data_IF_951831001750
#
_entry.id   IF_951831001750
#
_cell.length_a   1.000
_cell.length_b   1.000
_cell.length_c   1.000
_cell.angle_alpha   90.00
_cell.angle_beta   90.00
_cell.angle_gamma   90.00
#
_symmetry.space_group_name_H-M   'P 1'
#
loop_
_entity.id
_entity.type
_entity.pdbx_description
1 polymer ?
#
# COMPACT_ATOMS: atom_id res chain seq x y z
N UNK A 1 41.62 17.28 47.61
CA UNK A 1 42.01 17.15 46.15
C UNK A 1 40.95 17.36 45.65
N UNK A 2 41.12 18.55 44.77
CA UNK A 2 39.82 19.08 44.41
C UNK A 2 40.37 20.26 43.05
N UNK A 3 39.90 19.31 41.83
CA UNK A 3 40.29 19.94 40.85
C UNK A 3 39.94 19.27 39.46
N UNK A 4 38.91 19.49 38.51
CA UNK A 4 38.74 19.66 37.25
C UNK A 4 37.56 17.98 37.70
N UNK A 5 35.99 18.32 37.12
CA UNK A 5 35.48 18.00 35.99
C UNK A 5 34.62 18.76 35.56
N UNK A 6 35.20 19.89 34.55
CA UNK A 6 34.23 21.05 33.91
C UNK A 6 34.60 21.27 32.64
N UNK A 7 35.49 20.08 32.65
CA UNK A 7 35.93 20.20 30.55
C UNK A 7 35.44 18.74 30.02
N UNK A 8 35.36 17.93 30.76
CA UNK A 8 34.76 16.42 29.81
C UNK A 8 32.92 17.00 29.58
N UNK A 9 32.28 17.92 30.81
CA UNK A 9 31.05 17.92 29.71
C UNK A 9 31.04 18.75 28.84
N UNK A 10 31.76 19.86 28.08
CA UNK A 10 32.07 20.53 27.39
C UNK A 10 32.20 20.37 26.03
N UNK A 11 33.03 19.06 26.04
CA UNK A 11 33.52 18.56 24.23
C UNK A 11 32.33 17.41 23.99
N UNK A 12 31.74 16.67 24.59
CA UNK A 12 30.25 16.07 24.28
C UNK A 12 29.38 17.22 24.06
N UNK A 13 28.91 18.17 24.33
CA UNK A 13 28.13 18.89 23.69
C UNK A 13 28.30 19.53 22.76
N UNK A 14 29.41 19.95 22.13
CA UNK A 14 29.70 20.63 20.83
C UNK A 14 30.39 19.77 19.39
N UNK A 15 30.11 17.99 19.78
CA UNK A 15 29.53 17.44 19.09
C UNK A 15 28.56 16.63 18.47
N UNK A 16 27.33 17.02 19.47
CA UNK A 16 25.80 16.77 18.72
C UNK A 16 25.65 17.64 17.96
N UNK A 17 26.13 19.10 18.41
CA UNK A 17 25.75 20.17 17.14
C UNK A 17 26.14 20.41 15.78
N UNK A 18 26.93 19.26 15.50
CA UNK A 18 27.89 19.31 14.32
C UNK A 18 27.25 18.44 13.13
N UNK A 19 26.49 17.26 13.59
CA UNK A 19 25.67 16.41 12.61
C UNK A 19 24.51 16.49 11.80
N UNK A 20 23.84 17.25 12.67
CA UNK A 20 22.18 17.58 12.05
C UNK A 20 22.48 18.56 11.17
N UNK A 21 23.10 18.05 9.91
CA UNK A 21 22.25 17.90 8.71
C UNK A 21 21.21 17.75 8.24
N UNK A 22 19.92 18.56 8.53
CA UNK A 22 18.57 18.41 8.31
C UNK A 22 18.62 17.79 6.93
N UNK A 23 18.77 16.45 6.64
CA UNK A 23 18.18 15.93 5.93
C UNK A 23 16.35 15.66 4.96
N UNK A 24 16.52 16.89 4.47
CA UNK A 24 15.07 17.08 4.12
C UNK A 24 15.14 15.96 2.99
N UNK A 25 14.25 15.48 2.78
CA UNK A 25 13.80 14.00 2.04
C UNK A 25 12.99 15.09 0.76
N UNK A 26 13.63 15.62 -0.24
CA UNK A 26 12.45 16.53 -1.44
C UNK A 26 11.86 15.12 -2.02
N UNK A 27 10.66 15.58 -3.01
CA UNK A 27 10.43 14.76 -3.76
C UNK A 27 11.66 15.33 -5.21
N UNK A 28 11.85 14.29 -6.06
CA UNK A 28 13.00 14.53 -7.17
C UNK A 28 12.84 14.72 -8.57
N UNK A 29 13.34 15.24 -9.03
CA UNK A 29 13.08 15.40 -10.78
C UNK A 29 13.22 14.83 -11.43
N UNK A 30 12.89 14.49 -11.92
CA UNK A 30 13.31 13.07 -13.46
C UNK A 30 15.04 13.07 -13.66
N UNK A 31 15.68 14.13 -13.81
CA UNK A 31 16.62 14.19 -13.55
C UNK A 31 17.86 13.72 -12.10
N UNK A 32 17.23 13.85 -10.98
CA UNK A 32 17.84 13.35 -10.11
C UNK A 32 18.01 14.57 -9.19
N UNK A 33 17.62 15.64 -9.80
CA UNK A 33 17.87 17.24 -9.15
C UNK A 33 16.54 17.40 -8.05
N UNK A 34 16.71 18.32 -7.26
CA UNK A 34 15.57 18.54 -5.90
C UNK A 34 14.95 19.53 -6.82
N UNK A 35 13.76 19.66 -6.65
CA UNK A 35 12.70 20.83 -7.46
C UNK A 35 13.32 22.07 -6.62
N UNK A 36 13.03 22.97 -7.65
CA UNK A 36 13.91 24.66 -6.87
C UNK A 36 12.20 25.33 -7.47
N UNK A 37 12.26 26.93 -6.46
CA UNK A 37 11.37 28.04 -6.75
C UNK A 37 11.75 28.58 -7.92
N UNK A 38 10.75 28.53 -9.70
CA UNK A 38 11.07 29.14 -10.70
C UNK A 38 11.34 30.55 -10.18
N UNK A 39 11.97 31.60 -11.06
CA UNK A 39 12.58 32.87 -10.91
C UNK A 39 11.53 33.88 -11.68
N UNK A 40 10.66 32.99 -12.15
CA UNK A 40 9.35 33.67 -12.85
C UNK A 40 8.39 32.76 -13.05
N UNK A 41 6.84 32.93 -12.41
CA UNK A 41 5.66 31.98 -13.35
C UNK A 41 6.07 31.46 -14.67
N UNK A 42 5.62 30.25 -14.58
CA UNK A 42 5.58 29.47 -16.29
C UNK A 42 4.44 30.02 -17.24
N UNK A 43 4.46 30.11 -18.32
CA UNK A 43 3.30 30.43 -19.14
C UNK A 43 2.67 29.39 -19.60
N UNK A 44 2.90 28.55 -19.84
CA UNK A 44 2.55 26.97 -20.12
C UNK A 44 2.39 26.10 -19.32
N UNK A 45 3.49 25.38 -18.79
CA UNK A 45 3.35 24.60 -17.76
C UNK A 45 3.48 25.29 -16.38
N UNK A 46 1.91 25.16 -15.89
CA UNK A 46 1.76 26.43 -14.69
C UNK A 46 2.07 25.41 -13.24
N UNK A 47 2.64 25.93 -12.73
CA UNK A 47 3.17 25.01 -11.18
C UNK A 47 2.78 26.17 -10.19
N UNK A 48 2.38 25.33 -8.97
CA UNK A 48 2.62 26.46 -8.02
C UNK A 48 3.23 25.59 -6.82
N UNK A 49 4.41 26.85 -6.88
CA UNK A 49 5.17 26.08 -5.60
C UNK A 49 6.99 25.87 -6.22
N UNK A 50 7.26 24.50 -6.31
CA UNK A 50 8.84 24.39 -6.27
C UNK A 50 8.44 23.04 -7.43
N UNK A 51 8.78 23.25 -8.86
CA UNK A 51 8.90 22.32 -9.63
C UNK A 51 10.27 22.05 -10.32
N UNK A 52 10.03 21.56 -11.47
CA UNK A 52 11.31 20.69 -11.90
C UNK A 52 11.86 21.53 -13.17
N UNK A 53 10.82 22.39 -13.65
CA UNK A 53 11.19 23.33 -15.17
C UNK A 53 11.87 24.44 -14.57
N UNK A 54 12.86 25.30 -15.20
CA UNK A 54 13.05 26.51 -14.82
C UNK A 54 12.14 27.29 -16.76
N UNK A 55 12.09 28.51 -16.82
CA UNK A 55 11.90 29.14 -18.07
C UNK A 55 11.99 29.11 -19.34
N UNK A 56 13.08 28.52 -19.22
CA UNK A 56 14.18 28.11 -20.52
C UNK A 56 13.39 26.99 -21.23
N UNK A 57 13.13 25.66 -20.32
CA UNK A 57 12.47 24.65 -20.54
C UNK A 57 10.96 24.65 -20.84
N UNK A 58 9.90 25.45 -19.47
CA UNK A 58 8.61 25.77 -20.51
C UNK A 58 8.56 26.32 -21.73
N UNK A 59 9.73 27.29 -22.31
CA UNK A 59 9.47 27.62 -23.42
C UNK A 59 9.29 26.38 -24.72
N UNK A 60 10.75 25.25 -23.90
CA UNK A 60 10.43 24.61 -25.28
C UNK A 60 9.94 23.29 -25.29
N UNK A 61 9.03 22.88 -23.84
CA UNK A 61 7.75 22.30 -23.67
C UNK A 61 7.36 22.80 -24.31
N UNK A 62 6.73 24.05 -24.25
CA UNK A 62 5.51 25.03 -25.19
C UNK A 62 5.91 24.61 -26.89
N UNK A 63 7.02 24.53 -27.15
CA UNK A 63 7.19 24.58 -28.81
C UNK A 63 6.81 23.05 -28.93
N UNK A 64 7.75 22.02 -28.19
CA UNK A 64 7.23 20.64 -28.40
C UNK A 64 5.54 20.43 -28.56
N UNK A 65 4.83 20.99 -27.72
CA UNK A 65 3.53 20.82 -27.52
C UNK A 65 3.12 20.98 -29.04
N UNK A 66 3.14 21.97 -29.30
CA UNK A 66 3.14 23.01 -30.93
C UNK A 66 3.60 22.35 -31.83
N UNK A 67 4.30 21.56 -31.73
CA UNK A 67 4.65 20.52 -32.83
C UNK A 67 4.12 19.30 -33.00
N UNK A 68 3.20 19.15 -32.03
CA UNK A 68 2.79 17.62 -32.34
C UNK A 68 1.27 17.99 -33.35
N UNK A 69 0.64 19.54 -33.64
CA UNK A 69 -0.13 19.98 -34.33
C UNK A 69 -1.39 19.13 -34.02
N UNK A 70 -1.70 18.70 -33.09
CA UNK A 70 -3.25 18.29 -32.55
C UNK A 70 -4.82 19.35 -32.44
N UNK A 71 -5.01 18.76 -33.08
CA UNK A 71 -6.38 19.94 -33.52
C UNK A 71 -7.93 19.59 -32.40
N UNK A 72 -7.77 18.60 -31.59
CA UNK A 72 -8.78 18.88 -30.71
C UNK A 72 -8.53 18.81 -29.48
N UNK A 73 -9.39 19.66 -28.48
CA UNK A 73 -8.97 20.71 -27.53
C UNK A 73 -9.08 19.27 -26.26
N UNK A 74 -9.98 18.43 -26.40
CA UNK A 74 -10.11 17.55 -25.08
C UNK A 74 -8.25 16.60 -25.22
N UNK A 75 -7.77 16.54 -26.51
CA UNK A 75 -6.93 15.34 -26.41
C UNK A 75 -5.72 16.49 -26.40
N UNK A 76 -5.64 17.74 -26.90
CA UNK A 76 -4.39 18.70 -26.86
C UNK A 76 -4.53 19.03 -25.16
N UNK A 77 -5.05 19.09 -24.44
CA UNK A 77 -5.33 19.23 -22.70
C UNK A 77 -4.64 17.96 -22.68
N UNK A 78 -5.13 17.16 -22.53
CA UNK A 78 -4.46 15.47 -21.85
C UNK A 78 -2.58 15.53 -22.51
N UNK A 79 -2.62 16.02 -23.96
CA UNK A 79 -0.91 16.02 -24.20
C UNK A 79 -0.34 16.76 -23.18
N UNK A 80 -0.90 18.34 -23.02
CA UNK A 80 -0.05 18.90 -22.86
C UNK A 80 -0.20 18.76 -21.25
N UNK A 81 -0.78 18.13 -20.17
CA UNK A 81 -0.66 17.22 -18.82
C UNK A 81 0.60 16.50 -19.48
N UNK A 82 0.76 15.69 -19.98
CA UNK A 82 1.47 14.82 -20.16
C UNK A 82 2.73 15.21 -20.38
N UNK A 83 2.93 16.57 -21.03
CA UNK A 83 4.17 16.83 -21.14
C UNK A 83 5.00 17.99 -20.08
N UNK A 84 3.92 18.45 -19.37
CA UNK A 84 3.96 19.45 -17.90
C UNK A 84 4.39 18.25 -16.73
N UNK A 85 4.24 17.11 -17.14
CA UNK A 85 4.52 16.33 -15.91
C UNK A 85 6.16 16.38 -16.23
N UNK A 86 6.99 16.49 -16.78
CA UNK A 86 8.59 16.69 -16.45
C UNK A 86 8.93 17.96 -15.35
N UNK A 87 7.79 18.84 -15.38
CA UNK A 87 7.71 20.15 -14.36
C UNK A 87 7.26 19.75 -13.48
N UNK A 88 6.79 18.91 -13.03
CA UNK A 88 6.06 18.26 -11.63
C UNK A 88 7.15 17.47 -10.66
N UNK A 89 7.43 18.29 -9.39
CA UNK A 89 8.55 17.52 -8.43
C UNK A 89 7.82 16.22 -8.38
N UNK A 90 6.81 15.58 -8.43
CA UNK A 90 6.70 14.24 -7.78
C UNK A 90 6.55 12.97 -8.93
N UNK A 91 7.18 13.79 -10.40
CA UNK A 91 7.17 12.40 -11.53
C UNK A 91 8.11 12.19 -11.11
N UNK A 92 9.49 12.37 -10.56
CA UNK A 92 10.44 11.39 -10.64
C UNK A 92 10.15 9.84 -9.90
N UNK A 93 9.38 9.69 -9.24
CA UNK A 93 8.40 8.30 -8.84
C UNK A 93 8.63 7.60 -9.97
N UNK A 94 7.56 8.02 -10.88
CA UNK A 94 7.18 7.55 -12.17
C UNK A 94 8.39 7.34 -12.95
N UNK A 95 8.85 8.04 -13.18
CA UNK A 95 10.50 7.89 -14.18
C UNK A 95 11.55 7.01 -13.24
N UNK A 96 11.88 6.37 -13.31
CA UNK A 96 13.41 5.57 -13.31
C UNK A 96 14.29 6.09 -14.24
N UNK A 97 15.63 6.41 -13.67
CA UNK A 97 16.54 6.36 -14.89
C UNK A 97 17.04 5.02 -15.82
N UNK A 98 16.42 5.33 -17.10
CA UNK A 98 16.54 4.35 -18.15
C UNK A 98 15.67 4.49 -19.71
N UNK A 99 16.46 4.44 -20.47
CA UNK A 99 16.10 4.92 -22.01
C UNK A 99 14.92 3.72 -22.60
N UNK A 100 13.74 4.05 -22.39
CA UNK A 100 12.29 3.11 -23.14
C UNK A 100 11.14 3.92 -22.49
N UNK A 101 9.83 2.95 -23.31
CA UNK A 101 8.89 3.47 -23.02
C UNK A 101 8.31 2.50 -21.51
N UNK A 102 7.80 3.29 -20.86
CA UNK A 102 7.59 2.13 -19.03
C UNK A 102 6.02 2.19 -19.01
N UNK A 103 5.58 1.48 -18.24
CA UNK A 103 4.57 1.17 -17.30
C UNK A 103 4.45 2.60 -16.02
N UNK A 104 3.45 3.44 -16.43
CA UNK A 104 3.33 4.23 -15.36
C UNK A 104 2.27 3.73 -14.46
N UNK A 105 2.68 3.34 -13.33
CA UNK A 105 1.36 2.77 -12.29
C UNK A 105 0.53 4.45 -12.47
N UNK A 106 -0.77 3.68 -13.02
CA UNK A 106 -2.07 5.03 -13.06
C UNK A 106 -2.06 6.24 -12.65
N UNK A 107 -1.71 7.04 -14.20
CA UNK A 107 -1.62 7.91 -13.99
C UNK A 107 -2.91 8.68 -13.42
N UNK A 108 -3.94 8.67 -12.41
CA UNK A 108 -4.57 9.45 -11.64
C UNK A 108 -5.12 10.66 -12.37
N UNK A 109 -6.15 10.71 -13.06
CA UNK A 109 -6.58 12.18 -13.62
C UNK A 109 -6.89 13.10 -12.13
N UNK A 110 -6.13 13.64 -11.47
CA UNK A 110 -6.12 14.93 -10.72
C UNK A 110 -4.94 15.38 -9.88
N UNK A 111 -4.58 16.77 -10.03
CA UNK A 111 -3.69 18.13 -9.47
C UNK A 111 -5.10 18.36 -8.36
N UNK A 112 -5.79 17.56 -7.70
CA UNK A 112 -7.27 18.37 -7.69
C UNK A 112 -7.44 18.37 -6.32
N UNK A 113 -7.49 19.80 -5.31
CA UNK A 113 -7.35 19.98 -4.23
C UNK A 113 -8.61 19.11 -4.28
N UNK A 114 -8.46 18.02 -2.92
CA UNK A 114 -9.40 17.56 -2.11
C UNK A 114 -10.97 17.94 -1.16
N UNK A 115 -11.25 19.00 -1.73
CA UNK A 115 -12.69 19.87 -1.59
C UNK A 115 -13.22 20.22 -3.07
N UNK A 116 -12.97 19.61 -4.37
CA UNK A 116 -13.73 19.71 -5.10
C UNK A 116 -14.68 19.04 -5.50
N UNK A 117 -16.31 19.23 -6.08
CA UNK A 117 -17.29 18.58 -6.59
C UNK A 117 -17.14 17.78 -7.52
N UNK A 118 -16.11 17.22 -8.09
CA UNK A 118 -15.71 16.70 -9.15
C UNK A 118 -14.91 15.39 -8.83
N UNK A 119 -15.01 14.71 -7.67
CA UNK A 119 -14.30 13.38 -7.54
C UNK A 119 -14.92 12.25 -8.38
N UNK A 120 -16.40 12.01 -8.96
CA UNK A 120 -16.89 10.66 -9.56
C UNK A 120 -16.65 10.94 -10.79
N UNK A 121 -15.50 11.46 -11.25
CA UNK A 121 -14.54 11.63 -12.38
C UNK A 121 -13.07 10.69 -12.28
N UNK A 122 -13.13 9.84 -11.05
CA UNK A 122 -12.11 8.84 -10.28
C UNK A 122 -12.31 7.49 -11.27
N UNK A 123 -13.67 7.51 -12.16
CA UNK A 123 -13.27 5.85 -12.43
C UNK A 123 -13.43 5.65 -14.33
N UNK A 124 -12.40 6.58 -14.59
CA UNK A 124 -11.98 6.78 -15.93
C UNK A 124 -9.99 7.10 -16.20
N UNK A 125 -9.76 5.63 -15.97
CA UNK A 125 -8.07 6.23 -16.04
C UNK A 125 -7.61 6.46 -16.92
N UNK A 126 -6.56 7.59 -17.18
CA UNK A 126 -5.79 8.80 -17.79
C UNK A 126 -6.13 7.97 -18.91
N UNK A 127 -5.20 6.81 -19.37
CA UNK A 127 -5.05 5.93 -20.56
C UNK A 127 -6.53 5.70 -21.68
N UNK A 128 -7.06 5.88 -20.68
CA UNK A 128 -9.11 5.66 -21.55
C UNK A 128 -9.37 6.84 -21.44
N UNK A 129 -8.86 7.94 -20.51
CA UNK A 129 -9.31 9.25 -21.54
C UNK A 129 -8.51 10.01 -22.50
N UNK A 130 -7.08 9.70 -22.72
CA UNK A 130 -6.15 9.90 -23.76
C UNK A 130 -6.90 8.82 -25.07
N UNK A 131 -7.14 7.86 -25.14
CA UNK A 131 -7.84 7.26 -26.06
C UNK A 131 -8.91 7.89 -26.45
N UNK A 132 -9.77 7.88 -25.93
CA UNK A 132 -11.59 8.49 -25.78
C UNK A 132 -11.11 9.70 -26.80
N UNK A 133 -10.48 10.51 -26.58
CA UNK A 133 -10.06 12.07 -26.78
C UNK A 133 -9.45 12.26 -28.17
N UNK A 134 -8.12 10.94 -27.89
CA UNK A 134 -7.47 10.93 -28.90
C UNK A 134 -6.95 10.61 -30.35
N UNK A 135 -8.04 9.17 -30.22
CA UNK A 135 -7.97 7.61 -31.01
C UNK A 135 -7.97 7.84 -32.69
N UNK A 136 -8.81 9.13 -32.54
CA UNK A 136 -9.48 9.48 -33.94
C UNK A 136 -8.78 10.94 -34.52
N UNK A 137 -7.69 11.34 -33.98
CA UNK A 137 -6.93 12.71 -33.99
C UNK A 137 -5.38 12.29 -34.44
N UNK A 138 -5.25 13.00 -35.55
CA UNK A 138 -3.82 13.23 -36.16
C UNK A 138 -2.83 13.85 -35.11
N UNK A 139 -1.96 13.17 -34.43
CA UNK A 139 -0.48 13.51 -33.77
C UNK A 139 0.41 13.31 -34.88
N UNK A 140 1.25 14.90 -34.74
CA UNK A 140 2.67 14.76 -35.37
C UNK A 140 3.20 14.12 -34.55
N UNK A 141 5.00 13.56 -34.89
CA UNK A 141 5.24 12.82 -33.28
C UNK A 141 4.61 12.51 -32.28
N UNK A 142 3.80 11.52 -32.30
CA UNK A 142 2.63 10.79 -31.32
C UNK A 142 3.67 10.43 -30.34
N UNK A 143 4.31 11.05 -29.22
CA UNK A 143 4.91 10.54 -27.58
C UNK A 143 4.14 8.88 -27.70
N UNK A 144 2.93 8.63 -28.19
CA UNK A 144 2.65 6.95 -27.92
C UNK A 144 2.30 6.19 -29.30
N UNK A 145 4.18 6.25 -29.42
CA UNK A 145 4.66 5.44 -30.68
C UNK A 145 5.29 4.21 -29.99
N UNK A 146 5.20 2.88 -30.60
CA UNK A 146 5.69 1.59 -30.55
C UNK A 146 7.18 1.18 -30.00
N UNK A 147 7.88 2.24 -30.55
CA UNK A 147 9.48 2.34 -31.16
C UNK A 147 10.09 2.60 -29.85
N UNK A 148 10.72 0.88 -29.42
CA UNK A 148 11.92 1.06 -28.40
C UNK A 148 12.52 1.81 -29.01
N UNK A 149 13.58 3.05 -28.60
CA UNK A 149 14.34 3.75 -28.77
C UNK A 149 15.22 4.01 -29.70
N UNK A 150 15.00 4.67 -30.22
CA UNK A 150 15.77 5.64 -32.12
C UNK A 150 15.43 5.48 -33.10
N UNK A 151 13.75 5.17 -33.58
CA UNK A 151 13.95 5.70 -34.70
C UNK A 151 12.37 6.83 -35.21
N UNK A 152 12.86 8.07 -35.06
CA UNK A 152 12.10 9.29 -35.50
C UNK A 152 11.20 9.41 -36.40
N UNK A 153 9.99 8.68 -36.63
CA UNK A 153 9.34 8.62 -37.52
C UNK A 153 8.48 9.83 -37.49
N UNK A 154 9.44 10.61 -38.69
CA UNK A 154 8.68 12.06 -38.60
C UNK A 154 7.27 11.72 -39.54
N UNK A 155 6.26 11.09 -39.19
CA UNK A 155 4.70 10.78 -39.83
C UNK A 155 3.70 11.32 -38.65
N UNK A 156 3.09 12.08 -39.27
CA UNK A 156 1.36 11.98 -38.46
C UNK A 156 1.15 11.30 -38.33
N UNK A 157 0.66 10.71 -36.85
CA UNK A 157 -0.19 9.29 -36.84
C UNK A 157 -1.54 9.22 -36.29
N UNK A 158 -2.87 8.35 -36.33
CA UNK A 158 -3.57 8.66 -35.58
C UNK A 158 -3.09 7.10 -34.78
N UNK A 159 -3.62 7.06 -33.11
CA UNK A 159 -3.49 5.94 -31.98
C UNK A 159 -4.53 4.90 -32.70
N UNK A 160 -5.39 5.00 -33.85
CA UNK A 160 -5.80 4.08 -33.70
C UNK A 160 -5.04 3.45 -35.34
N UNK A 161 -4.33 3.52 -35.80
CA UNK A 161 -2.88 3.25 -37.00
C UNK A 161 -1.85 2.53 -35.96
N UNK A 162 -1.50 3.04 -34.85
CA UNK A 162 -0.23 2.35 -33.99
C UNK A 162 -0.74 1.31 -32.91
N UNK A 163 -2.10 1.43 -32.69
CA UNK A 163 -2.27 0.28 -31.56
C UNK A 163 -3.80 -0.24 -31.94
N UNK A 164 -4.03 -1.80 -31.93
CA UNK A 164 -4.71 -2.75 -32.45
C UNK A 164 -6.38 -2.30 -31.33
N UNK A 165 -6.58 -1.97 -30.42
CA UNK A 165 -7.20 -1.92 -29.50
C UNK A 165 -7.45 -0.84 -28.40
N UNK A 166 -8.38 -0.05 -27.48
CA UNK A 166 -7.89 0.93 -26.39
C UNK A 166 -7.37 -0.17 -25.16
N UNK A 167 -7.69 -1.52 -24.92
CA UNK A 167 -7.12 -2.07 -23.93
C UNK A 167 -5.51 -2.26 -24.29
N UNK A 168 -5.23 -3.08 -25.41
CA UNK A 168 -3.74 -2.72 -26.27
C UNK A 168 -2.66 -1.29 -25.80
N UNK A 169 -3.30 -0.41 -26.09
CA UNK A 169 -3.11 1.22 -25.14
C UNK A 169 -2.82 1.82 -24.15
N UNK A 170 -3.81 0.68 -23.69
CA UNK A 170 -4.07 0.30 -21.85
C UNK A 170 -3.25 -0.22 -21.13
N UNK A 171 -2.88 -1.46 -21.94
CA UNK A 171 -1.90 -2.15 -21.26
C UNK A 171 -0.45 -1.78 -21.37
N UNK A 172 -0.02 -0.94 -21.92
CA UNK A 172 0.98 -0.46 -22.61
C UNK A 172 1.33 0.88 -21.60
N UNK A 173 0.25 1.73 -21.76
CA UNK A 173 0.75 3.49 -21.26
C UNK A 173 -0.09 3.12 -19.83
N UNK A 174 -1.16 2.77 -19.08
CA UNK A 174 -1.88 2.75 -18.11
C UNK A 174 -2.21 1.77 -17.09
N UNK A 175 -0.75 0.43 -18.10
CA UNK A 175 -0.81 -1.17 -17.48
C UNK A 175 -2.12 -1.43 -17.33
N UNK A 176 -1.64 -3.33 -17.46
CA UNK A 176 -2.23 -4.10 -17.48
C UNK A 176 -3.89 -3.74 -17.14
N UNK A 177 -5.21 -4.22 -18.35
CA UNK A 177 -6.46 -3.65 -17.55
C UNK A 177 -7.02 -4.34 -16.87
N UNK A 178 -6.20 -5.35 -16.62
CA UNK A 178 -6.50 -6.32 -14.93
C UNK A 178 -5.77 -5.72 -14.02
N UNK A 179 -6.18 -4.83 -12.91
CA UNK A 179 -4.95 -4.15 -12.29
C UNK A 179 -4.06 -4.80 -11.40
N UNK A 180 -3.78 -5.78 -11.34
CA UNK A 180 -3.02 -7.06 -10.83
C UNK A 180 -3.45 -6.79 -9.11
N UNK A 181 -4.34 -6.30 -8.71
CA UNK A 181 -4.93 -6.15 -7.38
C UNK A 181 -5.34 -7.86 -7.15
N UNK A 182 -5.07 -8.20 -5.75
CA UNK A 182 -5.59 -9.10 -5.51
C UNK A 182 -4.28 -10.22 -5.88
N UNK A 183 -3.57 -9.81 -6.65
CA UNK A 183 -2.52 -11.01 -7.36
C UNK A 183 -0.73 -11.03 -6.54
N UNK A 184 -0.65 -12.02 -6.68
CA UNK A 184 0.68 -12.26 -5.79
C UNK A 184 1.74 -13.13 -6.98
N UNK A 185 2.61 -12.61 -7.47
CA UNK A 185 3.37 -13.62 -7.90
C UNK A 185 4.91 -13.40 -7.49
N UNK A 186 5.38 -14.81 -8.08
CA UNK A 186 7.15 -15.25 -7.79
C UNK A 186 7.85 -14.27 -8.85
N UNK A 187 8.79 -13.62 -8.01
CA UNK A 187 10.06 -13.18 -8.18
C UNK A 187 11.17 -14.17 -8.83
N UNK A 188 11.85 -14.17 -9.71
CA UNK A 188 12.80 -14.83 -10.21
C UNK A 188 14.29 -13.75 -9.77
N UNK A 189 14.62 -14.74 -8.44
CA UNK A 189 16.34 -13.46 -8.31
C UNK A 189 17.34 -14.00 -9.08
N UNK A 190 18.04 -13.19 -9.85
CA UNK A 190 19.17 -13.31 -10.33
C UNK A 190 20.37 -13.78 -9.39
N UNK A 191 21.05 -14.82 -9.91
CA UNK A 191 22.69 -14.52 -9.40
C UNK A 191 23.19 -13.68 -9.04
N UNK A 192 23.78 -13.40 -7.77
CA UNK A 192 24.30 -12.08 -7.31
C UNK A 192 26.04 -11.91 -7.86
N UNK A 193 25.99 -10.95 -9.06
CA UNK A 193 26.97 -10.43 -9.64
C UNK A 193 26.45 -10.82 -11.31
N UNK A 194 25.34 -10.90 -11.62
CA UNK A 194 25.26 -11.85 -12.71
C UNK A 194 24.74 -10.95 -14.21
N UNK A 195 24.29 -9.76 -13.36
CA UNK A 195 24.36 -8.69 -14.21
C UNK A 195 22.93 -8.59 -14.75
N UNK A 196 21.95 -9.42 -14.56
CA UNK A 196 20.95 -10.26 -14.65
C UNK A 196 19.84 -9.25 -13.85
N UNK A 197 18.29 -9.11 -14.28
CA UNK A 197 17.11 -8.48 -14.28
C UNK A 197 16.30 -9.45 -13.44
N UNK A 198 15.89 -8.95 -12.10
CA UNK A 198 14.49 -9.75 -11.21
C UNK A 198 13.60 -9.97 -12.24
N UNK A 199 13.13 -11.28 -12.51
CA UNK A 199 12.01 -11.64 -12.95
C UNK A 199 10.39 -11.81 -12.84
N UNK A 200 9.64 -11.43 -13.34
CA UNK A 200 8.53 -12.36 -12.82
C UNK A 200 7.00 -12.27 -14.32
N UNK A 201 7.10 -13.46 -13.96
CA UNK A 201 6.02 -13.83 -14.81
C UNK A 201 4.94 -13.24 -14.32
N UNK A 202 4.41 -12.46 -15.20
CA UNK A 202 2.92 -11.61 -15.13
C UNK A 202 1.69 -13.03 -15.02
N UNK A 203 2.06 -13.69 -16.49
CA UNK A 203 1.20 -14.22 -16.85
C UNK A 203 0.57 -15.35 -15.84
N UNK A 204 1.11 -16.03 -15.18
CA UNK A 204 1.02 -17.46 -13.75
C UNK A 204 1.57 -16.67 -12.83
N UNK A 205 -0.20 -16.00 -12.31
CA UNK A 205 0.04 -15.89 -10.65
C UNK A 205 0.45 -16.98 -9.79
N UNK A 206 1.23 -16.99 -8.60
CA UNK A 206 1.09 -17.64 -7.36
C UNK A 206 0.44 -18.23 -6.98
N UNK A 207 -0.76 -16.80 -6.73
CA UNK A 207 -2.02 -16.98 -5.57
C UNK A 207 -2.95 -15.68 -6.57
N UNK A 208 -4.22 -15.54 -6.78
CA UNK A 208 -5.17 -14.94 -7.56
C UNK A 208 -6.56 -14.72 -6.61
N UNK A 209 -6.17 -13.30 -5.90
CA UNK A 209 -7.64 -12.99 -5.02
C UNK A 209 -8.47 -11.68 -5.40
N UNK A 210 -8.35 -11.91 -6.78
CA UNK A 210 -9.32 -10.81 -7.52
C UNK A 210 -10.50 -10.66 -7.00
N UNK A 211 -11.15 -11.64 -6.64
CA UNK A 211 -12.70 -11.43 -6.49
C UNK A 211 -12.63 -11.12 -5.06
N UNK A 212 -11.72 -11.40 -3.97
CA UNK A 212 -12.18 -10.98 -2.69
C UNK A 212 -11.09 -9.70 -1.95
N UNK A 213 -10.23 -9.68 -3.13
CA UNK A 213 -9.52 -8.34 -2.90
C UNK A 213 -10.40 -7.19 -2.94
N UNK A 214 -10.71 -6.15 -2.10
CA UNK A 214 -10.67 -4.28 -2.48
C UNK A 214 -9.80 -3.79 -2.54
N UNK A 215 -9.48 -3.13 -4.04
CA UNK A 215 -8.29 -2.68 -4.24
C UNK A 215 -8.64 -1.02 -4.58
N UNK A 216 -7.59 -0.02 -3.37
CA UNK A 216 -7.85 1.40 -3.83
C UNK A 216 -6.85 2.52 -3.33
N UNK A 217 -6.75 3.35 -3.04
CA UNK A 217 -5.20 3.87 -2.40
C UNK A 217 -4.02 3.79 -1.31
N UNK A 218 -5.50 3.54 -0.46
CA UNK A 218 -4.93 2.69 1.14
C UNK A 218 -5.20 1.40 1.59
N UNK A 219 -6.03 0.85 -0.01
CA UNK A 219 -6.44 -0.66 0.75
C UNK A 219 -6.13 -1.72 -0.50
N UNK A 220 -5.93 -2.86 -0.07
CA UNK A 220 -5.68 -3.74 -1.14
C UNK A 220 -5.14 -5.35 -0.69
N UNK A 221 -3.89 -5.15 -1.00
CA UNK A 221 -3.18 -6.45 -0.59
C UNK A 221 -2.29 -5.96 0.54
N UNK A 222 -1.91 -6.23 1.39
CA UNK A 222 -1.06 -5.44 2.66
C UNK A 222 -0.38 -5.64 2.91
N UNK A 223 0.10 -7.60 2.99
CA UNK A 223 0.97 -8.21 3.35
C UNK A 223 0.68 -9.76 2.59
N UNK A 224 2.10 -10.58 3.32
CA UNK A 224 2.09 -11.79 2.80
C UNK A 224 3.24 -12.07 4.22
N UNK A 225 3.05 -13.40 4.71
CA UNK A 225 3.60 -14.48 5.28
C UNK A 225 3.96 -15.72 5.29
N UNK A 226 4.95 -16.26 4.94
CA UNK A 226 5.07 -17.29 5.21
C UNK A 226 5.70 -18.35 6.86
N UNK A 227 4.69 -19.26 7.10
CA UNK A 227 5.31 -20.05 7.94
C UNK A 227 6.63 -19.95 8.41
N UNK A 228 6.70 -19.98 9.33
CA UNK A 228 8.29 -20.42 9.80
C UNK A 228 9.10 -21.89 9.16
N UNK A 229 7.98 -22.62 9.52
CA UNK A 229 7.95 -24.23 8.97
C UNK A 229 7.59 -24.37 7.41
N UNK A 230 7.13 -23.65 6.78
CA UNK A 230 6.82 -23.64 5.32
C UNK A 230 6.61 -24.50 4.79
N UNK A 231 8.26 -24.99 4.88
CA UNK A 231 8.91 -26.29 3.80
C UNK A 231 8.54 -27.31 3.99
N UNK A 232 7.80 -27.57 5.15
CA UNK A 232 7.10 -28.96 6.07
C UNK A 232 5.54 -29.08 5.97
N UNK A 233 4.88 -27.85 6.10
CA UNK A 233 4.04 -27.49 6.33
C UNK A 233 3.00 -27.03 5.00
N UNK A 234 3.81 -26.14 4.25
CA UNK A 234 3.04 -25.27 3.17
C UNK A 234 2.36 -23.86 3.73
N UNK A 235 2.50 -23.73 4.96
CA UNK A 235 0.94 -23.08 5.82
C UNK A 235 1.82 -21.37 5.02
N UNK A 236 0.71 -20.78 4.28
CA UNK A 236 1.29 -19.02 4.17
C UNK A 236 0.13 -18.11 4.40
N UNK A 237 0.24 -17.15 4.27
CA UNK A 237 -0.94 -16.24 5.06
C UNK A 237 -0.73 -14.76 4.10
N UNK A 238 -1.99 -14.60 3.75
CA UNK A 238 -2.10 -13.46 2.76
C UNK A 238 -3.38 -12.46 3.78
N UNK A 239 -2.93 -10.60 3.99
CA UNK A 239 -3.23 -9.86 4.70
C UNK A 239 -3.95 -9.01 3.44
N UNK A 240 -5.56 -8.83 3.63
CA UNK A 240 -5.62 -7.75 2.37
C UNK A 240 -7.54 -7.02 2.98
N UNK A 241 -7.56 -6.42 2.01
CA UNK A 241 -8.62 -5.52 2.55
C UNK A 241 -9.97 -6.04 1.74
N UNK A 242 -11.48 -6.03 2.21
CA UNK A 242 -12.24 -6.17 1.15
C UNK A 242 -13.33 -5.79 1.57
N UNK A 243 -14.27 -5.73 0.53
CA UNK A 243 -15.63 -5.01 0.51
C UNK A 243 -16.82 -5.81 0.74
N UNK A 244 -17.95 -5.80 1.78
CA UNK A 244 -18.41 -6.62 2.24
C UNK A 244 -20.06 -6.58 1.55
N UNK A 245 -19.84 -5.16 0.99
CA UNK A 245 -20.80 -4.92 -0.51
C UNK A 245 -20.54 -5.97 -1.47
N UNK A 246 -19.65 -6.00 -1.60
CA UNK A 246 -19.21 -6.96 -3.37
C UNK A 246 -18.74 -8.28 -2.66
N UNK A 247 -18.57 -9.11 -1.69
CA UNK A 247 -18.29 -9.86 -1.02
C UNK A 247 -18.51 -10.26 0.14
N UNK A 248 -20.26 -10.93 0.39
CA UNK A 248 -20.70 -11.48 1.54
C UNK A 248 -19.75 -11.98 2.51
N UNK A 249 -18.89 -12.73 2.41
CA UNK A 249 -18.08 -13.40 3.31
C UNK A 249 -16.81 -12.63 3.83
N UNK A 250 -16.39 -11.44 3.46
CA UNK A 250 -16.18 -9.89 3.86
C UNK A 250 -17.12 -9.80 5.18
N UNK A 251 -17.12 -10.41 6.65
CA UNK A 251 -18.13 -10.20 7.68
C UNK A 251 -17.49 -10.26 8.62
N UNK A 252 -17.16 -9.28 9.67
CA UNK A 252 -16.45 -9.49 10.76
C UNK A 252 -17.12 -8.20 11.87
N UNK A 253 -16.44 -8.21 13.12
CA UNK A 253 -17.27 -7.23 13.60
C UNK A 253 -16.69 -6.01 13.68
N UNK A 254 -17.00 -4.91 13.33
CA UNK A 254 -16.36 -3.03 13.51
C UNK A 254 -15.96 -2.72 14.29
N UNK A 255 -14.80 -2.44 14.12
CA UNK A 255 -13.71 -2.11 15.07
C UNK A 255 -14.41 -0.87 16.26
N UNK A 256 -14.93 0.31 15.17
CA UNK A 256 -15.64 1.02 15.84
C UNK A 256 -17.01 0.63 16.56
N UNK A 257 -17.28 0.66 17.98
CA UNK A 257 -18.61 0.37 18.43
C UNK A 257 -18.46 0.57 20.21
N UNK A 258 -19.46 -0.08 20.62
CA UNK A 258 -20.14 0.75 22.00
C UNK A 258 -18.89 0.52 23.00
N UNK A 259 -18.33 -0.70 22.56
CA UNK A 259 -17.21 -0.78 23.95
C UNK A 259 -15.93 0.01 23.60
N UNK A 260 -15.52 0.19 22.53
CA UNK A 260 -14.73 1.32 22.49
C UNK A 260 -15.21 3.05 22.57
N UNK A 261 -16.48 2.76 22.94
CA UNK A 261 -16.76 4.50 22.91
C UNK A 261 -17.00 4.89 21.38
N UNK A 262 -17.13 4.46 20.85
CA UNK A 262 -17.45 4.95 18.95
C UNK A 262 -18.96 4.14 18.38
N UNK A 263 -19.73 4.90 18.26
CA UNK A 263 -20.69 5.07 16.98
C UNK A 263 -20.17 4.52 16.04
N UNK A 264 -20.86 3.55 14.92
CA UNK A 264 -20.41 3.70 13.74
C UNK A 264 -21.60 4.27 12.92
N UNK A 265 -22.89 4.57 13.83
CA UNK A 265 -23.78 4.96 12.35
C UNK A 265 -23.79 6.50 12.80
N UNK A 266 -23.19 7.33 13.64
CA UNK A 266 -22.23 8.89 13.99
C UNK A 266 -20.91 9.07 13.15
N UNK A 267 -20.67 8.04 12.46
CA UNK A 267 -19.58 8.36 11.35
C UNK A 267 -19.82 8.56 10.23
N UNK A 268 -19.20 10.11 9.61
CA UNK A 268 -19.51 10.23 7.83
C UNK A 268 -19.26 9.20 7.22
N UNK A 269 -19.88 9.09 6.27
CA UNK A 269 -19.22 8.36 5.13
C UNK A 269 -18.13 8.89 4.59
N UNK A 270 -17.18 7.92 3.94
CA UNK A 270 -15.75 8.37 3.34
C UNK A 270 -15.73 8.14 1.58
N UNK A 271 -15.80 9.15 0.76
CA UNK A 271 -15.62 8.65 -0.59
C UNK A 271 -16.81 7.79 -1.38
N UNK A 272 -18.15 7.84 -0.54
CA UNK A 272 -19.66 7.06 -0.60
C UNK A 272 -19.43 5.56 0.31
N UNK A 273 -17.88 5.23 0.63
CA UNK A 273 -18.18 4.20 1.80
C UNK A 273 -18.96 4.34 3.02
N UNK A 274 -19.77 2.99 3.72
CA UNK A 274 -20.27 3.23 4.63
C UNK A 274 -19.46 2.33 6.10
N UNK A 275 -19.45 3.31 7.23
CA UNK A 275 -18.37 2.79 8.17
C UNK A 275 -18.55 1.67 8.33
N UNK A 276 -17.29 0.73 8.74
CA UNK A 276 -17.36 -0.94 8.33
C UNK A 276 -17.63 -1.72 7.06
N UNK A 277 -17.85 -0.93 6.06
CA UNK A 277 -17.97 -1.46 5.11
C UNK A 277 -16.82 -2.09 4.47
N UNK A 278 -15.11 -1.88 4.38
CA UNK A 278 -13.89 -2.54 4.23
C UNK A 278 -14.06 -3.07 5.57
N UNK A 279 -13.70 -4.56 5.44
CA UNK A 279 -12.89 -5.14 6.48
C UNK A 279 -11.14 -5.62 6.22
N UNK A 280 -10.13 -5.53 7.10
CA UNK A 280 -9.21 -5.88 7.26
C UNK A 280 -9.29 -7.43 7.24
N UNK A 281 -8.28 -8.74 6.94
CA UNK A 281 -8.33 -10.07 6.73
C UNK A 281 -6.96 -10.24 6.71
N UNK A 282 -6.73 -11.23 7.47
CA UNK A 282 -5.85 -12.51 7.20
C UNK A 282 -6.15 -13.26 7.10
N UNK A 283 -6.03 -14.42 6.11
CA UNK A 283 -6.37 -15.56 5.43
C UNK A 283 -5.01 -16.36 5.61
N UNK A 284 -5.52 -17.63 5.97
CA UNK A 284 -4.43 -18.89 5.87
C UNK A 284 -4.71 -19.47 4.55
N UNK A 285 -3.31 -19.84 3.48
CA UNK A 285 -3.87 -20.60 2.48
C UNK A 285 -2.36 -21.77 2.45
N UNK A 286 -2.53 -22.74 1.53
CA UNK A 286 -1.79 -23.80 1.75
C UNK A 286 -1.53 -24.16 0.37
N UNK A 287 0.32 -24.34 0.34
CA UNK A 287 1.10 -25.13 -1.23
C UNK A 287 1.32 -26.73 -0.92
N UNK A 288 0.08 -26.93 -0.29
CA UNK A 288 0.01 -28.48 0.15
C UNK A 288 -0.90 -28.76 -1.24
N UNK A 289 -0.69 -29.49 -1.88
CA UNK A 289 -1.21 -29.93 -2.96
C UNK A 289 -0.90 -29.58 -4.59
N UNK A 290 -0.21 -28.65 -4.64
CA UNK A 290 0.41 -28.36 -5.88
C UNK A 290 1.25 -28.66 -6.40
N UNK A 291 2.57 -29.20 -5.42
CA UNK A 291 3.82 -29.61 -5.57
C UNK A 291 3.58 -30.88 -4.39
N UNK A 292 4.88 -31.91 -4.60
CA UNK A 292 5.25 -32.54 -3.97
C UNK A 292 6.53 -31.96 -2.88
N UNK A 293 6.89 -31.01 -2.99
CA UNK A 293 7.02 -30.29 -2.01
C UNK A 293 6.52 -28.83 -1.75
N UNK A 294 6.04 -28.09 -0.61
CA UNK A 294 5.31 -27.15 -0.97
C UNK A 294 6.42 -25.82 -1.21
N UNK A 295 8.05 -25.83 -0.87
CA UNK A 295 8.75 -24.90 -1.47
C UNK A 295 8.72 -24.42 -2.48
N UNK A 296 8.12 -25.60 -3.60
CA UNK A 296 8.78 -25.63 -5.40
C UNK A 296 7.45 -25.45 -5.97
N UNK A 297 6.43 -24.89 -5.08
CA UNK A 297 5.02 -24.99 -5.57
C UNK A 297 5.11 -23.32 -5.87
N UNK A 298 4.61 -23.17 -7.86
CA UNK A 298 4.84 -21.79 -8.63
C UNK A 298 3.00 -21.94 -8.51
N UNK A 299 2.69 -22.37 -8.42
CA UNK A 299 0.95 -21.54 -8.20
C UNK A 299 0.46 -22.63 -6.90
N UNK A 300 -0.84 -21.73 -6.46
CA UNK A 300 -1.70 -22.07 -5.28
C UNK A 300 -2.96 -21.86 -6.18
N UNK A 301 -3.83 -22.65 -5.37
CA UNK A 301 -5.57 -22.24 -5.13
C UNK A 301 -6.26 -21.39 -4.52
N UNK A 302 -6.91 -20.79 -5.32
CA UNK A 302 -6.93 -19.52 -4.01
C UNK A 302 -8.04 -19.63 -2.89
N UNK A 303 -7.91 -21.01 -2.16
CA UNK A 303 -9.19 -21.63 -1.35
C UNK A 303 -8.48 -21.52 0.29
N UNK A 304 -9.30 -20.21 0.95
CA UNK A 304 -8.63 -19.94 2.15
C UNK A 304 -9.12 -21.03 3.04
N UNK A 305 -8.17 -21.22 3.26
CA UNK A 305 -8.16 -23.06 4.59
C UNK A 305 -8.40 -22.23 5.84
N UNK A 306 -7.97 -21.19 6.63
CA UNK A 306 -8.57 -20.67 7.31
C UNK A 306 -8.39 -19.06 7.89
N UNK A 307 -10.02 -18.29 8.07
CA UNK A 307 -10.11 -17.37 8.53
C UNK A 307 -9.25 -16.60 9.89
N UNK A 308 -7.84 -16.53 9.85
CA UNK A 308 -7.17 -16.07 11.42
C UNK A 308 -8.20 -14.42 12.00
N UNK A 309 -8.48 -13.26 10.89
CA UNK A 309 -8.53 -12.11 11.47
C UNK A 309 -9.11 -11.94 10.14
N UNK A 310 -10.77 -11.27 11.33
CA UNK A 310 -11.67 -10.03 10.39
C UNK A 310 -11.78 -8.74 11.54
N UNK A 311 -11.84 -7.67 10.48
CA UNK A 311 -12.12 -6.60 11.63
C UNK A 311 -12.68 -5.69 10.75
N UNK A 312 -13.92 -5.05 10.86
CA UNK A 312 -14.35 -4.04 9.98
C UNK A 312 -13.76 -2.67 10.46
N UNK A 313 -13.57 -1.88 9.23
CA UNK A 313 -13.00 -0.34 9.19
C UNK A 313 -14.07 0.31 9.46
N UNK A 314 -13.21 1.72 10.32
CA UNK A 314 -14.55 2.85 10.71
C UNK A 314 -14.33 3.49 9.44
N UNK A 315 -13.30 3.65 8.75
CA UNK A 315 -13.08 4.70 7.83
C UNK A 315 -12.36 3.92 6.72
N UNK A 316 -11.40 4.82 5.67
CA UNK A 316 -11.16 4.22 4.15
C UNK A 316 -9.36 4.34 4.33
N UNK A 317 -8.98 5.00 5.43
CA UNK A 317 -7.79 5.53 5.36
C UNK A 317 -6.56 4.96 6.79
N UNK A 318 -5.30 5.00 6.86
CA UNK A 318 -4.69 4.86 8.02
C UNK A 318 -5.07 3.22 8.75
N UNK A 319 -5.08 2.10 7.95
CA UNK A 319 -5.04 0.84 8.22
C UNK A 319 -3.66 0.06 8.73
N UNK A 320 -2.73 0.66 7.40
CA UNK A 320 -1.36 -0.66 7.95
C UNK A 320 -2.04 -1.82 7.31
N UNK A 321 -1.45 -2.89 8.07
CA UNK A 321 -2.03 -4.65 7.63
C UNK A 321 -1.20 -5.10 7.07
N UNK A 322 0.13 -4.76 7.37
CA UNK A 322 1.18 -5.98 7.24
C UNK A 322 1.65 -6.97 8.22
N UNK A 323 2.15 -7.96 7.79
CA UNK A 323 1.79 -9.01 8.48
C UNK A 323 3.64 -10.11 8.53
N UNK A 324 4.14 -10.17 9.63
CA UNK A 324 5.46 -10.77 9.48
C UNK A 324 5.40 -12.31 11.44
N UNK A 325 6.30 -13.03 10.84
CA UNK A 325 6.76 -13.90 11.60
C UNK A 325 7.88 -13.74 12.74
N UNK A 326 7.74 -13.43 13.91
CA UNK A 326 8.68 -13.13 14.87
C UNK A 326 10.13 -14.36 14.54
N UNK A 327 10.56 -14.04 14.36
CA UNK A 327 12.18 -14.68 14.43
C UNK A 327 12.61 -15.37 15.60
N UNK A 328 12.61 -14.95 16.69
CA UNK A 328 12.55 -15.87 18.02
C UNK A 328 11.44 -16.15 18.38
N UNK A 329 9.94 -16.05 18.67
CA UNK A 329 8.98 -17.16 19.15
C UNK A 329 8.29 -17.20 17.95
N UNK A 330 8.34 -17.80 16.68
CA UNK A 330 7.49 -17.60 15.80
C UNK A 330 5.84 -17.06 16.01
N UNK A 331 5.80 -16.62 16.49
CA UNK A 331 4.32 -16.20 16.41
C UNK A 331 4.21 -15.22 15.14
N UNK A 332 2.47 -14.58 15.00
CA UNK A 332 2.47 -13.54 13.63
C UNK A 332 2.50 -12.45 14.38
N UNK A 333 2.94 -11.65 13.68
CA UNK A 333 2.57 -10.06 14.01
C UNK A 333 1.95 -9.47 12.70
N UNK A 334 0.70 -8.65 13.38
CA UNK A 334 0.04 -7.65 12.30
C UNK A 334 -0.07 -6.22 13.22
N UNK A 335 0.11 -5.19 11.93
CA UNK A 335 0.56 -3.84 11.95
C UNK A 335 -1.11 -3.25 11.90
N UNK A 336 -1.31 -2.54 12.51
CA UNK A 336 -2.84 -1.52 12.59
C UNK A 336 -2.29 -0.34 12.48
N UNK A 337 -2.33 0.34 11.78
CA UNK A 337 -2.61 1.85 12.03
C UNK A 337 -4.55 2.46 12.72
N UNK A 338 -4.26 3.42 13.38
CA UNK A 338 -5.32 4.15 14.15
C UNK A 338 -6.71 4.02 13.40
N UNK A 339 -7.09 3.83 12.17
CA UNK A 339 -8.13 3.43 11.47
C UNK A 339 -8.61 4.83 10.74
N UNK A 340 -8.07 6.02 11.01
CA UNK A 340 -8.39 6.83 10.23
C UNK A 340 -9.07 7.95 10.17
N UNK A 341 -9.04 9.37 9.82
CA UNK A 341 -9.68 10.47 10.51
C UNK A 341 -8.16 11.51 11.01
N UNK A 342 -8.30 12.78 10.86
CA UNK A 342 -7.59 13.76 11.21
C UNK A 342 -7.21 13.66 13.01
N UNK A 343 -6.13 13.79 13.58
CA UNK A 343 -5.91 13.97 14.87
C UNK A 343 -6.75 12.91 15.72
N UNK A 344 -6.98 11.15 15.01
CA UNK A 344 -7.55 10.50 15.83
C UNK A 344 -8.69 10.69 16.90
N UNK A 345 -9.96 11.11 16.39
CA UNK A 345 -10.85 11.18 16.81
C UNK A 345 -11.51 10.79 17.99
N UNK A 346 -11.34 9.31 17.90
CA UNK A 346 -11.72 8.06 18.80
C UNK A 346 -10.64 8.20 19.85
N UNK A 347 -9.39 8.72 19.63
CA UNK A 347 -7.71 8.11 20.28
C UNK A 347 -8.02 6.60 19.95
N UNK A 348 -8.03 6.17 19.31
CA UNK A 348 -8.54 4.49 19.04
C UNK A 348 -6.87 4.16 19.00
N UNK A 349 -5.75 4.69 18.62
CA UNK A 349 -4.22 4.67 18.64
C UNK A 349 -4.01 4.62 20.70
N UNK A 350 -4.24 4.82 21.47
CA UNK A 350 -4.45 5.26 22.92
C UNK A 350 -5.64 3.92 23.48
N UNK A 351 -6.64 4.09 22.93
CA UNK A 351 -7.83 2.96 23.17
C UNK A 351 -7.51 1.90 23.53
N UNK A 352 -6.54 1.53 24.85
CA UNK A 352 -6.27 0.16 25.15
C UNK A 352 -7.42 -1.09 24.79
N UNK A 353 -9.19 -0.51 24.85
CA UNK A 353 -9.59 -1.42 24.21
C UNK A 353 -10.10 -1.47 22.76
N UNK A 354 -9.06 -1.12 21.76
CA UNK A 354 -9.04 -0.89 20.32
C UNK A 354 -8.03 -1.50 20.12
N UNK A 355 -8.04 -2.36 18.47
CA UNK A 355 -7.11 -3.09 17.98
C UNK A 355 -6.49 -1.85 17.12
N UNK A 356 -7.10 -1.17 16.66
CA UNK A 356 -6.93 -0.21 16.19
C UNK A 356 -5.47 0.51 16.40
N UNK A 357 -4.21 1.35 16.00
CA UNK A 357 -3.40 1.51 16.23
C UNK A 357 -2.26 1.00 16.80
N UNK A 358 -2.41 -0.24 16.67
CA UNK A 358 -1.80 -1.25 17.70
C UNK A 358 -0.80 -2.63 16.51
N UNK A 359 0.37 -3.16 17.02
CA UNK A 359 0.64 -4.36 17.06
C UNK A 359 0.30 -5.56 17.81
N UNK A 360 -0.50 -6.01 16.90
CA UNK A 360 -0.83 -7.54 17.54
C UNK A 360 0.17 -8.18 17.26
N UNK A 361 0.23 -9.72 18.15
CA UNK A 361 0.99 -10.73 18.43
C UNK A 361 -0.10 -11.90 18.73
N UNK A 362 -0.09 -12.65 17.43
CA UNK A 362 -1.11 -13.91 17.49
C UNK A 362 -0.72 -15.40 17.00
N UNK A 363 -0.93 -16.26 18.23
CA UNK A 363 -0.49 -17.39 18.11
C UNK A 363 -1.30 -18.18 16.88
N UNK A 364 -1.05 -19.04 15.89
CA UNK A 364 -1.70 -19.18 15.13
C UNK A 364 -1.74 -20.73 15.01
N UNK A 365 -0.87 -21.71 15.70
CA UNK A 365 -0.49 -22.66 15.66
C UNK A 365 -1.26 -23.55 16.73
N UNK A 366 -1.51 -23.33 17.89
CA UNK A 366 -2.05 -23.51 19.17
C UNK A 366 -3.49 -22.82 19.45
N UNK A 367 -4.57 -23.70 18.41
CA UNK A 367 -5.91 -23.02 18.82
C UNK A 367 -6.40 -23.91 19.55
N UNK A 368 -7.48 -23.18 20.51
CA UNK A 368 -8.26 -23.83 21.46
C UNK A 368 -9.25 -24.60 20.37
N UNK A 369 -9.42 -26.16 20.79
CA UNK A 369 -10.06 -27.33 20.51
C UNK A 369 -11.74 -26.88 20.02
N UNK A 370 -11.85 -26.15 20.52
CA UNK A 370 -13.42 -25.44 20.70
C UNK A 370 -13.74 -24.70 19.82
N UNK A 371 -12.77 -23.87 19.24
CA UNK A 371 -13.01 -22.90 17.97
C UNK A 371 -12.45 -23.96 16.39
N UNK A 372 -11.67 -25.18 16.94
CA UNK A 372 -11.27 -25.87 15.38
C UNK A 372 -12.68 -26.51 15.08
N UNK A 373 -14.00 -26.95 16.19
CA UNK A 373 -15.46 -27.57 16.36
C UNK A 373 -16.49 -26.70 15.14
N UNK A 374 -16.14 -25.28 14.89
CA UNK A 374 -17.40 -25.17 14.62
C UNK A 374 -16.99 -24.30 13.14
N UNK A 375 -15.78 -25.26 12.40
CA UNK A 375 -15.46 -24.72 10.63
C UNK A 375 -15.29 -26.20 10.04
N UNK A 376 -15.99 -27.68 10.99
CA UNK A 376 -15.81 -28.35 10.21
C UNK A 376 -16.93 -29.12 9.37
N UNK A 377 -18.28 -28.38 9.61
CA UNK A 377 -19.78 -28.53 8.62
C UNK A 377 -20.16 -27.09 8.27
N UNK A 378 -19.59 -26.71 6.87
CA UNK A 378 -20.23 -25.78 6.05
C UNK A 378 -21.83 -26.42 5.96
N UNK A 379 -22.35 -25.79 6.99
CA UNK A 379 -24.09 -26.07 6.37
C UNK A 379 -25.13 -26.46 7.96
N UNK A 380 -24.34 -26.86 9.62
CA UNK A 380 -25.66 -26.81 10.57
C UNK A 380 -24.86 -25.79 11.26
N UNK A 381 -26.60 -25.51 11.08
CA UNK A 381 -26.96 -24.67 12.41
C UNK A 381 -27.51 -26.17 13.95
N UNK A 382 -26.09 -25.65 14.80
CA UNK A 382 -26.25 -26.56 16.06
C UNK A 382 -26.61 -25.40 16.73
N UNK A 383 -27.98 -25.98 17.40
CA UNK A 383 -28.34 -25.66 18.14
C UNK A 383 -28.16 -26.32 19.78
N UNK A 384 -26.65 -26.47 19.77
CA UNK A 384 -25.99 -27.07 21.14
C UNK A 384 -25.06 -26.24 21.60
N UNK A 385 -25.39 -24.55 22.38
CA UNK A 385 -24.24 -24.06 23.43
C UNK A 385 -22.47 -24.44 23.41
N UNK A 386 -22.14 -24.36 22.41
CA UNK A 386 -20.67 -24.17 22.31
C UNK A 386 -20.29 -22.57 21.94
N UNK A 387 -19.53 -22.14 22.65
CA UNK A 387 -19.31 -20.88 22.70
C UNK A 387 -18.70 -20.29 21.44
N UNK A 388 -19.29 -19.81 20.74
CA UNK A 388 -18.63 -19.04 19.58
C UNK A 388 -17.96 -17.97 19.83
N UNK A 389 -16.78 -18.04 18.69
CA UNK A 389 -15.56 -17.01 18.58
C UNK A 389 -16.21 -15.38 19.25
N UNK A 390 -17.17 -15.21 18.88
CA UNK A 390 -17.75 -13.70 19.81
C UNK A 390 -18.09 -14.07 21.04
N UNK A 391 -17.96 -15.06 21.70
CA UNK A 391 -18.47 -15.38 23.19
C UNK A 391 -16.83 -15.28 23.62
N UNK A 392 -15.88 -15.47 22.92
CA UNK A 392 -14.53 -15.39 23.72
C UNK A 392 -13.74 -13.91 23.19
N UNK A 393 -14.76 -12.83 22.69
CA UNK A 393 -14.01 -11.71 22.78
C UNK A 393 -13.21 -11.12 20.90
N UNK A 394 -12.80 -12.77 20.63
CA UNK A 394 -11.74 -12.43 19.71
C UNK A 394 -12.12 -12.16 18.30
N UNK A 395 -11.25 -11.37 17.55
CA UNK A 395 -11.31 -11.23 16.08
C UNK A 395 -11.12 -12.28 15.18
N UNK A 396 -10.77 -13.46 15.35
CA UNK A 396 -10.19 -14.12 14.38
C UNK A 396 -9.96 -15.98 15.50
N UNK A 397 -9.96 -16.63 14.32
CA UNK A 397 -8.91 -18.05 14.64
C UNK A 397 -8.29 -18.05 14.55
N UNK A 398 -7.24 -17.89 16.42
CA UNK A 398 -6.37 -18.12 17.00
C UNK A 398 -6.32 -18.05 18.41
N UNK A 399 -5.10 -17.88 19.00
CA UNK A 399 -4.94 -17.86 20.72
C UNK A 399 -4.29 -17.03 20.73
N UNK A 400 -3.82 -16.33 21.81
CA UNK A 400 -2.87 -15.03 22.49
C UNK A 400 -1.93 -15.64 23.36
N UNK A 401 -0.66 -15.15 22.89
CA UNK A 401 0.78 -15.75 23.45
C UNK A 401 -0.35 -15.58 24.73
N UNK A 402 0.43 -16.50 26.06
CA UNK A 402 0.45 -16.06 27.44
C UNK A 402 1.14 -15.24 28.31
N UNK A 403 2.51 -14.96 27.22
CA UNK A 403 3.39 -13.85 27.60
C UNK A 403 2.98 -12.27 27.22
N UNK A 404 2.03 -11.99 26.33
CA UNK A 404 1.53 -10.81 25.70
C UNK A 404 1.58 -9.68 26.75
N UNK A 405 2.02 -8.90 26.61
CA UNK A 405 1.71 -7.78 28.06
C UNK A 405 1.12 -7.29 28.59
N UNK A 406 -0.49 -7.81 28.02
CA UNK A 406 -1.44 -7.39 28.49
C UNK A 406 -2.41 -8.42 28.76
N UNK A 407 -2.06 -9.99 28.64
CA UNK A 407 -2.70 -11.00 28.72
C UNK A 407 -4.02 -10.96 30.04
N UNK A 408 -3.57 -10.58 31.16
CA UNK A 408 -3.89 -10.16 32.73
C UNK A 408 -4.57 -9.20 32.86
N UNK A 409 -4.78 -7.99 31.87
CA UNK A 409 -5.32 -6.91 31.95
C UNK A 409 -6.57 -6.91 31.42
N UNK A 410 -7.96 -6.78 32.22
CA UNK A 410 -9.18 -7.29 31.35
C UNK A 410 -9.13 -5.72 31.50
N UNK A 411 -8.83 -4.55 31.30
CA UNK A 411 -8.50 -3.25 30.89
C UNK A 411 -8.28 -3.38 29.02
N UNK A 412 -7.86 -4.35 28.45
CA UNK A 412 -7.03 -4.23 27.17
C UNK A 412 -7.32 -5.44 26.70
N UNK A 413 -7.29 -5.24 25.25
CA UNK A 413 -7.49 -6.69 24.39
C UNK A 413 -6.32 -7.34 24.65
N UNK A 414 -6.35 -8.76 24.32
CA UNK A 414 -5.15 -9.54 24.99
C UNK A 414 -4.18 -9.74 23.67
N UNK A 415 -4.69 -9.50 22.53
CA UNK A 415 -3.98 -9.47 21.38
C UNK A 415 -2.20 -8.57 20.76
N UNK A 416 -3.12 -7.66 21.92
CA UNK A 416 -2.13 -6.63 21.82
C UNK A 416 -0.73 -6.55 22.16
N UNK A 417 0.43 -6.20 21.34
CA UNK A 417 1.51 -6.47 21.61
C UNK A 417 2.46 -4.90 21.98
N UNK A 418 1.91 -4.02 21.20
CA UNK A 418 2.46 -2.81 21.65
C UNK A 418 1.21 -1.55 21.23
N UNK A 419 1.87 -0.72 21.31
CA UNK A 419 0.33 0.21 20.70
C UNK A 419 0.71 2.13 20.82
N UNK A 420 0.42 2.85 19.88
CA UNK A 420 0.73 3.99 19.87
C UNK A 420 0.51 4.52 18.47
N UNK A 421 0.48 3.58 17.32
CA UNK A 421 0.72 3.74 15.96
C UNK A 421 -0.19 4.65 15.33
N UNK A 422 0.10 5.27 14.31
CA UNK A 422 -0.68 6.16 13.61
C UNK A 422 -1.14 6.09 12.18
N UNK A 423 -0.26 5.37 11.46
CA UNK A 423 -0.15 4.82 9.93
C UNK A 423 0.87 4.32 9.75
N UNK A 424 1.31 2.84 10.33
CA UNK A 424 2.57 2.01 10.13
C UNK A 424 2.52 1.52 8.49
N UNK A 425 3.69 2.20 7.79
CA UNK A 425 3.70 1.67 6.74
C UNK A 425 4.80 0.21 6.45
N UNK A 426 5.77 -0.15 7.37
CA UNK A 426 6.67 -0.77 7.26
C UNK A 426 7.44 -1.09 8.52
N UNK A 427 7.06 -2.14 8.79
CA UNK A 427 7.84 -2.59 10.25
C UNK A 427 8.82 -3.98 9.31
N UNK A 428 9.66 -4.57 10.67
CA UNK A 428 10.96 -5.18 10.00
C UNK A 428 11.49 -5.46 11.35
N UNK A 429 11.99 -6.97 11.96
CA UNK A 429 13.15 -7.00 12.77
C UNK A 429 14.42 -7.06 11.89
N UNK A 430 15.62 -6.95 12.71
CA UNK A 430 17.00 -6.73 12.46
C UNK A 430 17.31 -7.75 12.32
N UNK A 431 17.76 -8.20 11.00
CA UNK A 431 18.44 -9.72 11.14
C UNK A 431 19.66 -10.01 11.76
N UNK A 432 20.58 -9.08 12.27
CA UNK A 432 21.41 -9.47 13.12
C UNK A 432 21.28 -9.35 14.75
N UNK A 433 20.45 -9.12 14.78
CA UNK A 433 19.81 -8.45 16.20
C UNK A 433 18.22 -8.51 16.33
N UNK A 434 18.07 -9.78 16.32
CA UNK A 434 16.52 -10.25 16.18
C UNK A 434 15.37 -9.56 16.95
N UNK A 435 16.02 -9.32 18.25
CA UNK A 435 15.36 -8.56 19.14
C UNK A 435 14.93 -6.95 18.91
N UNK A 436 15.44 -6.21 17.94
CA UNK A 436 15.38 -5.21 17.71
C UNK A 436 14.29 -5.06 16.43
N UNK A 437 12.78 -4.51 16.88
CA UNK A 437 11.82 -4.54 15.87
C UNK A 437 11.54 -3.05 15.83
N UNK A 438 11.60 -2.56 14.09
CA UNK A 438 11.76 -1.54 13.77
C UNK A 438 10.53 -1.57 12.84
N UNK A 439 10.06 0.04 12.98
CA UNK A 439 8.56 0.18 12.78
C UNK A 439 8.47 1.75 11.99
N UNK A 440 8.51 1.78 10.48
CA UNK A 440 7.91 3.11 9.77
C UNK A 440 6.92 3.39 10.23
N UNK A 441 6.43 4.66 10.85
CA UNK A 441 5.01 5.21 11.08
C UNK A 441 4.74 6.58 10.49
N UNK A 442 3.65 6.97 9.81
CA UNK A 442 3.23 8.19 9.34
C UNK A 442 2.75 9.34 9.79
N UNK A 443 3.28 10.35 10.81
CA UNK A 443 2.97 11.48 11.48
C UNK A 443 2.27 12.38 10.87
N UNK A 444 1.43 12.26 10.09
CA UNK A 444 -0.34 13.10 9.74
C UNK A 444 0.64 14.76 8.88
N UNK A 445 0.95 15.21 9.62
CA UNK A 445 1.79 16.37 8.43
C UNK A 445 3.26 16.93 9.69
N UNK A 446 3.74 16.33 10.78
CA UNK A 446 4.62 16.64 11.33
C UNK A 446 5.97 16.17 11.81
N UNK A 447 5.95 15.22 11.68
CA UNK A 447 7.30 13.85 11.27
C UNK A 447 7.32 12.81 10.76
N UNK A 448 7.73 12.19 9.97
CA UNK A 448 7.67 10.52 9.73
C UNK A 448 8.45 9.88 10.77
N UNK A 449 7.99 8.60 11.17
CA UNK A 449 8.91 8.15 11.87
C UNK A 449 9.86 6.68 12.01
N UNK A 450 10.78 6.50 12.76
CA UNK A 450 11.12 5.02 12.71
C UNK A 450 11.01 4.95 13.84
N UNK A 451 10.25 4.09 14.47
CA UNK A 451 10.25 3.54 16.08
C UNK A 451 10.94 2.15 16.77
N UNK A 452 11.36 2.27 17.32
CA UNK A 452 11.97 1.11 18.13
C UNK A 452 10.81 0.45 18.83
N UNK A 453 10.47 -0.64 18.16
CA UNK A 453 9.63 -1.49 18.94
C UNK A 453 9.12 -2.13 20.10
N UNK A 454 8.99 -1.92 21.21
CA UNK A 454 9.24 -2.51 22.85
C UNK A 454 7.69 -3.62 22.92
N UNK A 455 7.97 -4.37 24.28
CA UNK A 455 6.83 -5.18 24.51
C UNK A 455 6.29 -4.04 25.09
N UNK A 456 4.79 -3.69 24.88
CA UNK A 456 3.91 -2.68 25.64
C UNK A 456 4.22 -1.38 24.87
N UNK A 457 4.98 -0.72 23.91
CA UNK A 457 5.27 0.52 24.11
C UNK A 457 6.13 0.13 22.46
#
# INVERSE_FOLDING_TARGET
MDGIPSVIFFFFFCNILLLTRYGSAYPLCTDSRSPFIPKSPHAFCQYSGRGCCNSTEDVELRKQFKSLNVSGYGCASLLKSTICSRCDPFSAELYRIGSGPRVVPVLCNSTVLANSSQSHLAATDFCSKVWDECHNLSISNSPFTKDKAGSVVNSSSRLTELWESKGAFCDEFGGASGDGSGKIWLATVPAEGSGETLGIDVSNPFLDLTDEVYYDTELGMMGIAFHPNFQQNGRFFASFNCDKVKWPECSGRCSCNSHMGCDPSKLPSENGAQPCQYHSIIAEFSANGTSSQPSQATSVQPLEVRRIFTMGLPFAAHHGGQILFGPEDGYLYFMMGDGGSIGDPYNFSQNKKSLLGKIMRLDIDNIPRELQIEFSVSGSTSSTGGQTITDRGLWGNYSVPGDNPFSEDEGLEPEIWALGLRNPWRCTFDADRPSYFLCADVGQDEYEEVDLITKGW
#
